data_IF_581230486621
#
_entry.id   IF_581230486621
#
_cell.length_a   1.000
_cell.length_b   1.000
_cell.length_c   1.000
_cell.angle_alpha   90.00
_cell.angle_beta   90.00
_cell.angle_gamma   90.00
#
_symmetry.space_group_name_H-M   'P 1'
#
loop_
_entity.id
_entity.type
_entity.pdbx_description
1 polymer ?
#
# COMPACT_ATOMS: atom_id res chain seq x y z
N UNK A 1 -35.36 -6.65 -1.07
CA UNK A 1 -33.86 -6.19 -0.57
C UNK A 1 -34.05 -5.26 0.22
N UNK A 2 -34.09 -5.28 1.83
CA UNK A 2 -34.51 -4.28 2.59
C UNK A 2 -33.08 -3.10 2.80
N UNK A 3 -33.76 -2.38 2.09
CA UNK A 3 -33.24 -0.80 1.65
C UNK A 3 -31.92 -0.05 2.81
N UNK A 4 -32.57 -0.44 3.74
CA UNK A 4 -31.97 0.12 5.25
C UNK A 4 -30.78 -0.17 6.03
N UNK A 5 -29.93 -1.25 5.05
CA UNK A 5 -28.81 -1.56 5.87
C UNK A 5 -27.73 -1.92 4.64
N UNK A 6 -27.41 -0.39 3.88
CA UNK A 6 -25.77 -0.81 3.23
C UNK A 6 -24.64 -0.58 4.30
N UNK A 7 -24.21 -1.65 4.12
CA UNK A 7 -22.99 -1.99 4.72
C UNK A 7 -22.11 -1.80 3.59
N UNK A 8 -20.78 -1.59 3.92
CA UNK A 8 -19.48 -2.07 2.84
C UNK A 8 -19.37 -2.96 3.08
N UNK A 9 -19.01 -4.09 2.42
CA UNK A 9 -19.25 -6.03 2.21
C UNK A 9 -17.98 -6.35 1.76
N UNK A 10 -17.48 -7.25 1.95
CA UNK A 10 -16.67 -8.04 1.24
C UNK A 10 -16.74 -8.08 -0.19
N UNK A 11 -17.93 -8.19 -0.68
CA UNK A 11 -18.65 -8.25 -2.66
C UNK A 11 -17.78 -7.12 -3.02
N UNK A 12 -18.83 -5.33 -2.50
CA UNK A 12 -17.75 -4.44 -2.61
C UNK A 12 -16.34 -4.35 -2.40
N UNK A 13 -15.61 -4.81 -1.50
CA UNK A 13 -14.15 -4.94 -1.36
C UNK A 13 -13.61 -5.83 -2.92
N UNK A 14 -14.42 -6.78 -3.19
CA UNK A 14 -13.59 -7.62 -4.50
C UNK A 14 -14.13 -6.42 -5.66
N UNK A 15 -14.91 -5.89 -6.10
CA UNK A 15 -15.37 -5.10 -7.22
C UNK A 15 -13.95 -3.99 -7.06
N UNK A 16 -14.45 -3.20 -5.91
CA UNK A 16 -13.02 -2.13 -6.02
C UNK A 16 -11.73 -2.22 -6.30
N UNK A 17 -11.20 -3.76 -5.54
CA UNK A 17 -10.24 -4.52 -6.24
C UNK A 17 -9.70 -5.34 -7.92
N UNK A 18 -10.48 -5.46 -8.32
CA UNK A 18 -10.88 -5.92 -9.39
C UNK A 18 -10.88 -4.56 -10.16
N UNK A 19 -11.32 -3.48 -10.31
CA UNK A 19 -11.44 -2.37 -11.05
C UNK A 19 -10.00 -1.32 -10.68
N UNK A 20 -9.05 -2.09 -9.21
CA UNK A 20 -8.05 -1.41 -9.38
C UNK A 20 -7.30 -2.17 -9.82
N UNK A 21 -7.00 -3.92 -10.33
CA UNK A 21 -6.15 -4.38 -11.01
C UNK A 21 -6.46 -4.20 -12.34
N UNK A 22 -7.23 -3.37 -13.30
CA UNK A 22 -7.84 -3.03 -14.31
C UNK A 22 -6.73 -1.87 -14.59
N UNK A 23 -7.00 -0.84 -13.68
CA UNK A 23 -5.96 0.22 -13.54
C UNK A 23 -4.76 0.63 -13.39
N UNK A 24 -4.07 -0.54 -12.52
CA UNK A 24 -2.66 -1.24 -12.35
C UNK A 24 -2.44 -1.54 -13.72
N UNK A 25 -2.96 -2.47 -14.68
CA UNK A 25 -2.80 -3.05 -15.69
C UNK A 25 -2.83 -1.80 -16.77
N UNK A 26 -3.37 -1.18 -16.60
CA UNK A 26 -3.73 -0.10 -17.98
C UNK A 26 -2.37 1.17 -17.75
N UNK A 27 -2.17 1.16 -16.41
CA UNK A 27 -1.04 2.04 -15.60
C UNK A 27 0.38 1.86 -16.56
N UNK A 28 0.47 0.40 -16.08
CA UNK A 28 1.61 -0.30 -16.18
C UNK A 28 2.35 0.15 -18.17
N UNK A 29 1.19 -0.52 -18.79
CA UNK A 29 1.05 -0.60 -20.44
C UNK A 29 1.69 0.52 -20.71
N UNK A 30 0.59 1.78 -20.31
CA UNK A 30 0.94 3.12 -20.99
C UNK A 30 1.52 4.32 -20.70
N UNK A 31 1.71 4.29 -18.98
CA UNK A 31 2.64 5.49 -18.74
C UNK A 31 4.23 5.59 -19.16
N UNK A 32 3.97 5.09 -19.12
CA UNK A 32 5.43 5.26 -20.47
C UNK A 32 5.65 4.82 -22.01
N UNK A 33 5.08 5.18 -22.53
CA UNK A 33 5.06 4.62 -24.32
C UNK A 33 6.11 4.14 -24.60
N UNK A 34 7.51 4.43 -24.48
CA UNK A 34 8.79 4.05 -24.82
C UNK A 34 8.63 2.49 -24.63
N UNK A 35 8.10 2.07 -23.21
CA UNK A 35 8.17 0.57 -23.34
C UNK A 35 7.46 -0.18 -24.37
N UNK A 36 6.79 0.68 -25.00
CA UNK A 36 6.12 -0.29 -26.21
C UNK A 36 6.50 -0.13 -27.95
N UNK A 37 8.31 0.28 -27.66
CA UNK A 37 8.40 0.29 -28.64
C UNK A 37 8.17 1.60 -29.57
N UNK A 38 7.04 2.40 -29.59
CA UNK A 38 6.21 3.01 -30.15
C UNK A 38 4.80 2.16 -31.27
N UNK A 39 5.07 1.10 -30.77
CA UNK A 39 3.86 0.13 -31.80
C UNK A 39 2.81 -0.41 -31.51
N UNK A 40 2.36 0.80 -30.73
CA UNK A 40 0.81 1.50 -30.84
C UNK A 40 0.20 2.21 -31.09
N UNK A 41 -0.99 2.48 -31.49
CA UNK A 41 -1.88 3.20 -32.35
C UNK A 41 -1.88 4.67 -31.36
N UNK A 42 -1.51 5.78 -31.38
CA UNK A 42 -1.76 6.39 -30.41
C UNK A 42 -3.28 7.43 -31.06
N UNK A 43 -4.49 7.27 -30.03
CA UNK A 43 -5.46 7.13 -30.53
C UNK A 43 -5.98 8.95 -30.44
N UNK A 44 -5.45 9.47 -29.66
CA UNK A 44 -5.64 10.95 -29.39
C UNK A 44 -4.25 11.77 -28.96
N UNK A 45 -4.27 12.76 -29.59
CA UNK A 45 -2.95 14.04 -29.20
C UNK A 45 -3.93 14.58 -28.54
N UNK A 46 -3.49 15.30 -27.57
CA UNK A 46 -3.74 16.76 -26.83
C UNK A 46 -2.51 17.12 -26.36
N UNK A 47 -2.07 18.27 -26.85
CA UNK A 47 -1.07 19.62 -26.95
C UNK A 47 0.01 18.77 -26.90
N UNK A 48 0.15 17.79 -27.47
CA UNK A 48 1.38 17.01 -28.01
C UNK A 48 1.60 15.71 -26.50
N UNK A 49 0.54 15.94 -26.01
CA UNK A 49 0.50 14.58 -24.53
C UNK A 49 -0.14 13.74 -25.37
N UNK A 50 0.26 11.85 -25.24
CA UNK A 50 -0.98 10.89 -25.71
C UNK A 50 -1.77 10.70 -24.82
N UNK A 51 -3.11 11.08 -25.23
CA UNK A 51 -3.90 10.55 -24.31
C UNK A 51 -4.31 9.50 -23.41
N UNK A 52 -3.77 8.35 -24.11
CA UNK A 52 -3.66 7.14 -23.24
C UNK A 52 -2.72 7.25 -22.11
N UNK A 53 -1.54 8.20 -22.00
CA UNK A 53 -0.63 8.12 -20.89
C UNK A 53 -1.11 9.25 -20.17
N UNK A 54 -2.28 9.91 -20.82
CA UNK A 54 -2.64 10.95 -19.50
C UNK A 54 -3.92 10.29 -18.53
N UNK A 55 -4.39 9.39 -19.08
CA UNK A 55 -4.99 8.21 -18.53
C UNK A 55 -4.74 7.29 -17.86
N UNK A 56 -3.47 6.93 -17.90
CA UNK A 56 -2.17 5.47 -17.55
C UNK A 56 -2.29 6.54 -16.08
N UNK A 57 -1.52 7.49 -15.86
CA UNK A 57 -1.46 8.50 -15.10
C UNK A 57 -2.43 8.99 -13.98
N UNK A 58 -3.68 8.99 -14.67
CA UNK A 58 -4.81 8.74 -13.46
C UNK A 58 -5.03 7.46 -12.98
N UNK A 59 -5.05 6.34 -13.57
CA UNK A 59 -4.86 5.08 -13.16
C UNK A 59 -3.92 4.38 -12.51
N UNK A 60 -3.04 5.31 -11.72
CA UNK A 60 -2.00 5.33 -10.34
C UNK A 60 -3.16 5.49 -9.26
N UNK A 61 -4.18 5.89 -9.27
CA UNK A 61 -5.18 5.83 -8.09
C UNK A 61 -5.26 4.31 -7.78
N UNK A 62 -5.21 3.64 -8.61
CA UNK A 62 -5.12 1.56 -8.18
C UNK A 62 -4.41 1.56 -6.95
N UNK A 63 -3.33 2.24 -6.42
CA UNK A 63 -2.08 1.99 -5.47
C UNK A 63 -3.16 2.37 -4.48
N UNK A 64 -3.69 3.73 -4.21
CA UNK A 64 -4.76 4.41 -3.08
C UNK A 64 -6.03 3.57 -2.83
N UNK A 65 -6.25 3.04 -4.14
CA UNK A 65 -7.61 2.60 -3.68
C UNK A 65 -6.85 0.76 -2.81
N UNK A 66 -5.80 0.08 -3.34
CA UNK A 66 -5.36 -0.87 -2.00
C UNK A 66 -4.98 -0.58 -0.66
N UNK A 67 -4.56 0.81 -0.47
CA UNK A 67 -4.17 1.45 0.87
C UNK A 67 -5.81 1.38 1.24
N UNK A 68 -5.83 2.04 0.93
CA UNK A 68 -7.34 2.74 1.35
C UNK A 68 -7.98 1.29 1.76
N UNK A 69 -8.34 0.31 0.96
CA UNK A 69 -9.14 -0.74 1.55
C UNK A 69 -8.54 -1.99 2.48
N UNK A 70 -6.99 -1.70 2.25
CA UNK A 70 -6.68 -2.57 3.43
C UNK A 70 -6.44 -1.55 4.76
N UNK A 71 -6.71 -0.59 5.11
CA UNK A 71 -6.76 0.41 6.23
C UNK A 71 -8.10 0.20 7.15
N UNK A 72 -9.23 0.12 6.15
CA UNK A 72 -10.27 -0.19 6.13
C UNK A 72 -10.51 -1.64 6.70
N UNK A 73 -10.49 -2.35 6.09
CA UNK A 73 -10.06 -3.98 6.45
C UNK A 73 -9.25 -4.49 7.59
N UNK A 74 -7.78 -3.41 8.07
CA UNK A 74 -7.31 -3.96 9.20
C UNK A 74 -8.38 -3.10 10.37
N UNK A 75 -8.57 -2.45 10.12
CA UNK A 75 -9.40 -1.76 11.51
C UNK A 75 -10.57 -2.48 12.05
N UNK A 76 -11.09 -2.83 11.06
CA UNK A 76 -12.09 -3.63 11.40
C UNK A 76 -11.81 -5.39 11.75
N UNK A 77 -10.75 -5.54 11.33
CA UNK A 77 -10.20 -6.99 12.11
C UNK A 77 -9.52 -6.79 13.35
N UNK A 78 -8.88 -5.88 13.70
CA UNK A 78 -7.98 -5.30 15.07
C UNK A 78 -8.85 -4.53 15.93
N UNK A 79 -9.85 -3.65 15.48
CA UNK A 79 -10.42 -3.03 16.66
C UNK A 79 -11.03 -4.15 17.96
N UNK A 80 -11.72 -4.81 17.70
CA UNK A 80 -11.72 -5.80 18.70
C UNK A 80 -10.68 -7.02 19.76
N UNK A 81 -9.88 -6.54 19.08
CA UNK A 81 -8.59 -7.40 19.71
C UNK A 81 -8.02 -7.02 21.15
N UNK A 82 -7.85 -7.13 22.14
CA UNK A 82 -7.42 -6.88 23.30
C UNK A 82 -6.12 -6.88 23.76
N UNK A 83 -5.16 -7.16 23.51
CA UNK A 83 -3.76 -7.63 23.02
C UNK A 83 -2.90 -7.29 22.08
N UNK A 84 -2.17 -6.14 22.37
CA UNK A 84 -1.46 -5.52 21.14
C UNK A 84 -0.54 -6.67 20.76
N UNK A 85 -0.05 -7.43 21.38
CA UNK A 85 0.90 -8.92 20.62
C UNK A 85 -0.01 -9.69 20.30
N UNK A 86 -1.44 -9.87 20.41
CA UNK A 86 -2.47 -10.55 19.52
C UNK A 86 -2.63 -9.71 18.19
N UNK A 87 -2.78 -8.70 18.53
CA UNK A 87 -2.55 -7.42 16.89
C UNK A 87 -1.10 -7.96 16.08
N UNK A 88 -0.17 -7.60 16.61
CA UNK A 88 1.03 -8.16 15.51
C UNK A 88 0.76 -9.81 15.03
N UNK A 89 0.33 -10.51 16.06
CA UNK A 89 0.18 -11.79 15.44
C UNK A 89 -1.12 -12.26 14.46
N UNK A 90 -1.73 -11.22 13.99
CA UNK A 90 -2.78 -11.76 12.88
C UNK A 90 -2.10 -10.65 12.26
N UNK A 91 -1.55 -9.82 12.25
CA UNK A 91 -0.86 -8.73 11.21
C UNK A 91 0.48 -9.90 10.76
N UNK A 92 1.08 -10.00 11.32
CA UNK A 92 2.35 -11.05 11.11
C UNK A 92 1.81 -12.11 10.18
N UNK A 93 0.38 -13.24 10.56
CA UNK A 93 0.24 -14.23 9.29
C UNK A 93 -0.43 -12.99 8.19
N UNK A 94 -0.73 -12.09 8.33
CA UNK A 94 -1.37 -11.69 7.20
C UNK A 94 0.00 -11.37 6.18
N UNK A 95 1.00 -10.80 6.77
CA UNK A 95 2.12 -10.19 5.96
C UNK A 95 3.03 -11.40 5.61
N UNK A 96 2.90 -12.55 6.35
CA UNK A 96 3.29 -13.86 5.48
C UNK A 96 2.75 -14.41 4.61
N UNK A 97 1.46 -14.58 4.34
CA UNK A 97 0.63 -14.70 3.48
C UNK A 97 0.85 -13.78 2.34
N UNK A 98 1.00 -12.04 2.42
CA UNK A 98 1.52 -11.58 1.63
C UNK A 98 2.74 -11.75 0.83
N UNK A 99 3.79 -11.89 1.70
CA UNK A 99 5.06 -12.24 1.15
C UNK A 99 5.50 -13.49 0.67
N UNK A 100 4.50 -14.68 0.72
CA UNK A 100 4.53 -15.60 0.44
C UNK A 100 3.65 -15.70 -1.10
N UNK A 101 3.25 -14.85 -1.32
CA UNK A 101 3.08 -14.94 -2.90
C UNK A 101 3.58 -13.80 -3.68
N UNK A 102 4.53 -12.81 -2.75
CA UNK A 102 5.41 -12.33 -3.66
C UNK A 102 6.56 -12.87 -3.70
N UNK A 103 7.16 -14.01 -2.68
CA UNK A 103 8.21 -14.73 -3.31
C UNK A 103 7.68 -15.30 -4.47
N UNK A 104 6.77 -16.15 -4.33
CA UNK A 104 6.61 -16.82 -5.77
C UNK A 104 6.83 -15.75 -6.86
N UNK A 105 6.22 -14.75 -7.40
CA UNK A 105 6.50 -13.83 -8.19
C UNK A 105 7.93 -13.84 -8.65
N UNK A 106 8.68 -13.08 -7.58
CA UNK A 106 9.74 -12.86 -7.64
C UNK A 106 11.13 -13.99 -8.15
N UNK A 107 10.76 -15.70 -7.46
CA UNK A 107 11.20 -16.55 -8.04
C UNK A 107 11.25 -17.01 -9.34
N UNK A 108 9.86 -16.69 -9.99
CA UNK A 108 9.65 -16.75 -11.20
C UNK A 108 10.33 -15.51 -11.85
N UNK A 109 10.33 -14.32 -11.57
CA UNK A 109 11.38 -13.84 -12.53
C UNK A 109 12.30 -13.48 -12.69
N UNK A 110 13.25 -14.14 -11.08
CA UNK A 110 14.58 -14.41 -10.92
C UNK A 110 14.95 -15.94 -12.08
N UNK A 111 14.50 -16.71 -12.15
CA UNK A 111 14.43 -17.78 -13.04
C UNK A 111 14.08 -17.57 -14.57
N UNK A 112 13.05 -16.85 -14.67
CA UNK A 112 13.18 -16.66 -16.36
C UNK A 112 14.12 -15.05 -16.33
N UNK A 113 14.21 -14.53 -15.98
CA UNK A 113 15.28 -13.00 -16.07
C UNK A 113 16.77 -14.12 -15.91
N UNK A 114 17.10 -14.79 -15.51
CA UNK A 114 18.55 -15.98 -15.61
C UNK A 114 18.60 -16.31 -16.46
N UNK A 115 17.71 -17.12 -17.34
CA UNK A 115 17.10 -17.99 -18.21
C UNK A 115 17.80 -17.28 -19.57
N UNK A 116 16.82 -15.77 -19.49
CA UNK A 116 16.85 -15.08 -20.60
C UNK A 116 18.16 -14.00 -20.53
N UNK A 117 19.07 -14.31 -19.55
CA UNK A 117 20.55 -13.24 -19.49
C UNK A 117 20.40 -11.93 -19.27
N UNK A 118 19.35 -11.82 -18.63
CA UNK A 118 19.46 -10.14 -18.23
C UNK A 118 19.65 -10.24 -16.77
N UNK A 119 19.61 -11.21 -16.22
CA UNK A 119 19.83 -11.13 -14.52
C UNK A 119 20.77 -12.10 -14.18
N UNK A 120 22.43 -11.74 -13.61
CA UNK A 120 22.91 -12.33 -12.71
C UNK A 120 22.65 -12.60 -11.40
N UNK A 121 22.54 -13.86 -10.99
CA UNK A 121 21.95 -14.05 -9.49
C UNK A 121 23.36 -13.96 -9.13
N UNK A 122 23.63 -13.30 -7.84
CA UNK A 122 24.33 -13.60 -6.69
C UNK A 122 23.50 -13.19 -5.28
N UNK A 123 24.47 -12.95 -4.37
CA UNK A 123 23.99 -13.49 -2.70
C UNK A 123 23.01 -12.14 -2.34
N UNK A 124 23.74 -10.79 -3.08
CA UNK A 124 22.85 -9.61 -3.01
C UNK A 124 21.67 -9.35 -3.36
N UNK A 125 21.31 -10.14 -4.34
CA UNK A 125 20.20 -9.75 -5.04
C UNK A 125 19.14 -10.45 -4.67
N UNK A 126 19.84 -11.92 -4.43
CA UNK A 126 18.52 -12.96 -3.38
C UNK A 126 18.39 -12.33 -1.95
N UNK A 127 19.19 -11.44 -1.49
CA UNK A 127 18.50 -11.19 -0.03
C UNK A 127 17.86 -9.78 -0.49
N UNK A 128 18.69 -9.15 -1.86
CA UNK A 128 17.29 -7.92 -1.54
C UNK A 128 15.96 -8.11 -2.53
N UNK A 129 16.02 -9.26 -3.12
CA UNK A 129 14.75 -9.94 -3.19
C UNK A 129 13.88 -10.72 -2.50
N UNK A 130 14.68 -10.97 -1.35
CA UNK A 130 13.87 -11.39 -0.14
C UNK A 130 12.90 -10.41 0.89
N UNK A 131 13.44 -9.51 0.15
CA UNK A 131 12.61 -7.98 1.28
C UNK A 131 12.04 -7.12 0.82
N UNK A 132 11.75 -7.22 -0.87
CA UNK A 132 11.31 -6.42 -1.50
C UNK A 132 12.29 -5.13 -2.26
N UNK A 133 13.81 -5.54 -2.23
CA UNK A 133 14.58 -4.27 -2.83
C UNK A 133 14.84 -5.07 -3.95
N UNK A 134 14.59 -4.70 -5.05
CA UNK A 134 15.07 -5.43 -6.40
C UNK A 134 15.59 -4.06 -7.22
N UNK A 135 16.45 -3.63 -7.39
CA UNK A 135 17.42 -2.74 -8.17
C UNK A 135 17.23 -3.53 -9.47
N UNK A 136 16.40 -2.97 -10.47
CA UNK A 136 16.44 -3.13 -11.91
C UNK A 136 15.38 -4.18 -12.19
N UNK A 137 14.66 -5.00 -11.31
CA UNK A 137 13.73 -6.30 -11.68
C UNK A 137 12.41 -5.44 -10.88
N UNK A 138 11.04 -5.62 -11.59
CA UNK A 138 9.94 -4.70 -11.73
C UNK A 138 9.60 -3.41 -10.01
N UNK A 139 9.10 -2.73 -10.10
CA UNK A 139 8.60 -1.25 -9.10
C UNK A 139 8.20 -2.42 -7.93
N UNK A 140 8.70 -2.49 -7.37
CA UNK A 140 8.55 -3.39 -6.08
C UNK A 140 8.02 -2.49 -4.56
N UNK A 141 8.34 -1.47 -5.10
CA UNK A 141 8.39 -0.18 -3.74
C UNK A 141 6.79 -0.44 -2.89
N UNK A 142 5.90 -1.26 -3.85
CA UNK A 142 4.76 -0.95 -2.92
C UNK A 142 4.98 -2.09 -1.96
N UNK A 143 5.46 -3.56 -1.85
CA UNK A 143 5.95 -4.01 -0.90
C UNK A 143 6.57 -4.11 0.13
N UNK A 144 7.44 -2.66 -0.06
CA UNK A 144 7.56 -2.31 1.17
C UNK A 144 6.76 -1.42 1.85
N UNK A 145 6.05 -0.34 0.95
CA UNK A 145 5.26 0.19 1.72
C UNK A 145 4.03 -0.33 2.27
N UNK A 146 3.56 -1.49 2.04
CA UNK A 146 2.21 -1.90 2.55
C UNK A 146 2.95 -2.91 3.66
N UNK A 147 3.83 -3.55 3.56
CA UNK A 147 4.66 -4.22 4.80
C UNK A 147 4.77 -3.35 5.72
N UNK A 148 5.23 -1.65 5.35
CA UNK A 148 5.58 -0.88 6.59
C UNK A 148 3.91 -0.57 7.05
N UNK A 149 3.22 -0.08 6.26
CA UNK A 149 1.62 -0.18 6.56
C UNK A 149 1.17 -0.88 7.71
N UNK A 150 1.36 -2.17 7.13
CA UNK A 150 1.29 -3.19 8.22
C UNK A 150 1.63 -3.36 9.67
N UNK A 151 3.26 -3.16 9.92
CA UNK A 151 3.70 -2.87 11.13
C UNK A 151 3.17 -1.82 11.96
N UNK A 152 2.75 -0.33 11.36
CA UNK A 152 2.05 0.74 12.18
C UNK A 152 0.94 0.51 11.86
N UNK A 153 0.00 -0.56 11.52
CA UNK A 153 -1.51 -0.47 11.96
C UNK A 153 -1.85 -0.93 12.94
N UNK A 154 -1.45 -1.79 13.83
CA UNK A 154 -1.84 -2.01 15.44
C UNK A 154 -1.93 -0.61 16.39
N UNK A 155 -0.52 -0.57 16.01
CA UNK A 155 -0.57 1.29 16.79
C UNK A 155 -2.04 2.20 16.35
N UNK A 156 -2.04 2.55 15.16
CA UNK A 156 -2.92 3.42 14.93
C UNK A 156 -4.12 2.85 14.62
N UNK A 157 -4.80 1.63 15.27
CA UNK A 157 -5.75 0.99 16.07
C UNK A 157 -5.98 1.50 17.03
N UNK A 158 -5.02 1.25 17.99
CA UNK A 158 -4.85 1.91 19.43
C UNK A 158 -4.88 3.11 19.51
N UNK A 159 -4.15 4.31 18.57
CA UNK A 159 -4.86 5.66 18.49
C UNK A 159 -6.17 6.34 18.76
N UNK A 160 -6.51 5.05 17.49
CA UNK A 160 -7.99 5.57 16.97
C UNK A 160 -8.91 4.91 18.33
N UNK A 161 -8.69 3.43 18.69
CA UNK A 161 -9.77 2.87 19.82
C UNK A 161 -9.85 3.47 21.24
N UNK A 162 -8.64 3.91 21.48
CA UNK A 162 -8.57 4.21 22.88
C UNK A 162 -9.39 5.90 23.37
N UNK A 163 -10.11 5.89 24.30
CA UNK A 163 -10.54 7.02 24.70
C UNK A 163 -9.91 8.24 25.29
N UNK A 164 -9.15 7.60 26.09
CA UNK A 164 -8.23 8.29 26.91
C UNK A 164 -7.43 9.18 25.91
N UNK A 165 -7.60 10.77 26.07
CA UNK A 165 -6.63 11.35 24.92
C UNK A 165 -5.35 11.59 25.13
N UNK A 166 -4.70 11.40 26.53
CA UNK A 166 -3.34 11.32 27.06
C UNK A 166 -2.90 10.22 26.61
N UNK A 167 -3.07 9.41 26.38
CA UNK A 167 -2.59 7.97 26.22
C UNK A 167 -2.20 8.16 24.11
N UNK A 168 -3.25 8.72 23.45
CA UNK A 168 -3.26 9.11 22.13
C UNK A 168 -2.17 10.03 21.71
N UNK A 169 -1.78 11.32 22.79
CA UNK A 169 -1.20 11.94 22.46
C UNK A 169 0.33 11.84 22.99
N UNK A 170 0.39 10.78 23.72
CA UNK A 170 1.49 10.08 23.98
C UNK A 170 2.09 9.51 23.15
N UNK A 171 1.31 8.57 22.59
CA UNK A 171 1.56 7.48 21.56
C UNK A 171 2.15 8.33 20.32
N UNK A 172 1.24 9.57 20.15
CA UNK A 172 1.96 10.31 18.74
C UNK A 172 3.11 10.69 19.04
N UNK A 173 2.84 11.42 20.15
CA UNK A 173 4.40 11.88 20.53
C UNK A 173 5.68 11.07 20.24
N UNK A 174 5.42 9.96 20.78
CA UNK A 174 6.88 8.64 21.01
C UNK A 174 6.62 8.63 19.49
N UNK A 175 5.64 8.20 18.62
CA UNK A 175 6.44 8.04 17.12
C UNK A 175 6.84 9.33 16.51
N UNK A 176 6.34 10.36 16.55
CA UNK A 176 7.33 11.74 16.00
C UNK A 176 8.75 11.68 16.55
N UNK A 177 9.03 11.52 17.95
CA UNK A 177 10.25 11.63 18.46
C UNK A 177 11.24 10.85 17.69
N UNK A 178 10.52 8.78 17.46
CA UNK A 178 11.57 7.89 16.65
C UNK A 178 11.57 8.43 15.78
N UNK A 179 10.67 8.62 14.46
CA UNK A 179 10.99 9.02 13.17
C UNK A 179 12.14 10.49 13.45
N UNK A 180 11.99 11.36 13.86
CA UNK A 180 12.91 12.36 14.20
C UNK A 180 14.23 11.72 14.10
N UNK A 181 14.25 10.79 15.24
CA UNK A 181 15.60 10.37 15.70
C UNK A 181 16.11 9.67 14.48
N UNK A 182 15.63 8.51 13.55
CA UNK A 182 15.61 7.86 12.11
C UNK A 182 16.18 9.33 11.72
N UNK A 183 15.51 10.54 11.31
CA UNK A 183 15.82 11.31 9.98
C UNK A 183 17.32 11.79 10.21
N UNK A 184 17.85 11.85 11.67
CA UNK A 184 19.00 12.28 12.42
C UNK A 184 19.64 11.40 11.62
N UNK A 185 19.95 10.03 12.08
CA UNK A 185 20.78 8.86 11.20
C UNK A 185 21.04 8.66 10.60
N UNK A 186 19.97 9.11 9.53
CA UNK A 186 20.40 8.82 8.20
C UNK A 186 20.96 9.97 7.71
N UNK A 187 20.59 11.00 7.73
CA UNK A 187 21.29 11.85 7.53
C UNK A 187 22.12 13.12 7.91
N UNK A 188 22.88 12.07 8.68
CA UNK A 188 24.63 12.32 9.39
C UNK A 188 25.34 11.00 8.86
N UNK A 189 24.73 10.07 8.35
CA UNK A 189 25.22 8.66 7.47
C UNK A 189 25.71 7.55 9.23
N UNK A 190 25.61 7.64 10.19
CA UNK A 190 25.27 6.27 10.78
C UNK A 190 24.39 5.36 10.58
N UNK A 191 23.61 5.03 9.36
CA UNK A 191 22.91 4.61 8.63
C UNK A 191 22.89 4.65 7.53
N UNK A 192 23.13 3.71 6.86
CA UNK A 192 23.62 3.17 5.43
C UNK A 192 22.22 3.58 5.02
N UNK A 193 21.99 4.99 4.02
CA UNK A 193 21.16 4.93 3.21
C UNK A 193 20.72 4.85 2.10
N UNK A 194 21.67 3.77 1.08
CA UNK A 194 21.14 2.59 0.54
C UNK A 194 20.68 1.57 1.16
N UNK A 195 21.06 0.64 2.37
CA UNK A 195 20.76 -0.05 3.05
C UNK A 195 18.97 -0.73 3.12
N UNK A 196 18.95 -2.05 3.49
CA UNK A 196 17.21 -2.20 3.90
C UNK A 196 16.40 -1.71 4.79
N UNK A 197 17.00 -1.15 5.86
CA UNK A 197 16.37 -0.37 6.29
C UNK A 197 16.08 0.95 5.95
N UNK A 198 17.05 1.67 5.66
CA UNK A 198 16.61 2.70 4.60
C UNK A 198 15.82 2.71 3.58
N UNK A 199 15.60 1.76 2.73
CA UNK A 199 14.70 1.63 1.87
C UNK A 199 12.78 1.18 2.46
N UNK A 200 13.07 0.56 3.77
CA UNK A 200 11.30 0.43 4.58
C UNK A 200 11.49 1.96 4.82
N UNK A 201 12.28 2.97 5.27
CA UNK A 201 12.10 3.80 6.57
C UNK A 201 11.52 5.16 5.27
N UNK A 202 12.28 4.87 3.88
CA UNK A 202 11.49 6.55 3.07
C UNK A 202 9.97 6.03 2.49
N UNK A 203 9.75 4.56 3.17
CA UNK A 203 8.51 4.18 2.49
C UNK A 203 7.32 4.92 3.71
N UNK A 204 7.90 5.34 4.85
CA UNK A 204 6.71 6.14 6.06
C UNK A 204 6.75 7.63 5.21
N UNK A 205 7.94 8.07 5.05
CA UNK A 205 8.13 9.17 4.14
C UNK A 205 7.08 9.53 3.29
N UNK A 206 6.27 8.71 2.48
CA UNK A 206 5.23 8.82 1.54
C UNK A 206 3.94 9.10 2.33
N UNK A 207 3.64 10.35 2.68
CA UNK A 207 2.92 11.06 3.40
C UNK A 207 1.48 10.35 2.94
N UNK A 208 1.50 10.87 1.15
CA UNK A 208 -0.09 10.82 0.82
C UNK A 208 -0.42 8.59 0.83
N UNK A 209 0.85 7.77 0.92
CA UNK A 209 0.51 6.13 1.63
C UNK A 209 0.09 6.38 2.77
N UNK A 210 0.21 6.84 3.70
CA UNK A 210 -0.20 6.72 5.14
C UNK A 210 -1.19 7.39 5.78
N UNK A 211 -1.38 8.31 4.86
CA UNK A 211 -2.44 8.98 4.84
C UNK A 211 -3.58 8.16 4.40
N UNK A 212 -3.82 7.83 2.76
CA UNK A 212 -4.64 6.84 2.28
C UNK A 212 -5.21 6.01 3.31
N UNK A 213 -4.27 4.87 3.62
CA UNK A 213 -4.16 3.86 4.51
C UNK A 213 -4.86 4.61 5.98
N UNK A 214 -4.69 5.61 6.45
CA UNK A 214 -5.06 6.06 7.91
C UNK A 214 -6.71 6.36 7.27
N UNK A 215 -6.83 7.18 6.55
CA UNK A 215 -8.43 7.43 6.06
C UNK A 215 -9.36 6.21 5.78
N UNK A 216 -8.75 5.38 5.38
CA UNK A 216 -9.10 3.53 5.22
C UNK A 216 -9.94 3.50 7.00
N UNK A 217 -8.72 3.71 7.84
CA UNK A 217 -9.29 3.65 8.97
C UNK A 217 -10.50 4.07 9.31
N UNK A 218 -10.39 5.31 9.61
CA UNK A 218 -11.44 6.60 9.59
C UNK A 218 -12.92 6.03 9.32
N UNK A 219 -12.51 5.88 7.76
CA UNK A 219 -14.17 5.31 7.19
C UNK A 219 -14.46 4.40 7.66
N UNK A 220 -13.86 3.22 8.07
CA UNK A 220 -14.54 2.20 9.06
C UNK A 220 -14.51 2.56 9.86
N UNK A 221 -13.96 3.09 11.22
CA UNK A 221 -14.45 3.45 12.30
C UNK A 221 -15.34 4.49 11.90
N UNK A 222 -15.93 5.27 11.83
CA UNK A 222 -16.87 5.57 11.47
C UNK A 222 -18.32 5.21 11.26
N UNK A 223 -18.07 4.30 10.10
CA UNK A 223 -19.47 3.42 9.71
C UNK A 223 -19.83 4.77 8.12
N UNK A 224 -18.54 5.84 7.90
CA UNK A 224 -18.94 6.64 6.93
C UNK A 224 -19.68 6.19 5.83
N UNK A 225 -19.45 5.13 4.88
CA UNK A 225 -20.37 4.24 4.20
C UNK A 225 -21.55 4.27 4.40
N UNK A 226 -22.23 4.00 5.39
CA UNK A 226 -23.56 4.05 5.55
C UNK A 226 -23.83 5.34 6.07
N UNK A 227 -23.53 5.87 6.70
CA UNK A 227 -23.87 7.31 6.70
C UNK A 227 -24.68 7.69 5.35
N UNK A 228 -23.13 7.92 4.43
CA UNK A 228 -23.20 8.32 3.61
C UNK A 228 -24.72 7.96 2.57
N UNK A 229 -24.78 6.73 2.60
CA UNK A 229 -26.06 5.93 1.93
C UNK A 229 -27.05 5.68 2.44
N UNK A 230 -27.38 5.70 3.85
CA UNK A 230 -28.56 6.02 4.60
C UNK A 230 -28.89 7.19 4.28
N UNK A 231 -27.93 8.45 4.17
CA UNK A 231 -28.93 9.72 4.52
C UNK A 231 -29.32 9.62 2.97
N UNK A 232 -28.77 9.45 1.90
CA UNK A 232 -28.87 9.70 0.39
C UNK A 232 -30.52 8.60 0.44
N UNK A 233 -30.88 7.51 0.90
CA UNK A 233 -32.30 6.97 1.21
C UNK A 233 -32.93 7.33 2.08
N UNK A 234 -33.06 8.72 2.68
CA UNK A 234 -34.03 9.34 3.36
C UNK A 234 -34.07 10.59 2.38
N UNK A 235 -33.49 10.71 1.35
CA UNK A 235 -33.79 12.37 0.40
C UNK A 235 -34.02 11.92 -0.45
N UNK A 236 -34.28 10.64 -0.68
CA UNK A 236 -35.32 10.81 -2.29
C UNK A 236 -37.13 9.96 -1.77
#
# INVERSE_FOLDING_TARGET
MNKNNMSFTKEHTQIAKGIAILFMVYHHLFVIPERLNNEYINLLDINGVNFQSIIANFCKICVCIYIFLSGYGFFLSLKNTNSILQMYKKVGVHALKFMSNYWIIVLIELLVGTIIGKIKINLEIVINAIFGIVDGVAEFWFIQAYIVMLLIAPILVIILSKKQIITKILTILLLVIIYLIVRVLLKYDYIDDSGIFASYFWQIENLPIVATFFMGMLCSKFDIYKKVFNNRAVSN
#
